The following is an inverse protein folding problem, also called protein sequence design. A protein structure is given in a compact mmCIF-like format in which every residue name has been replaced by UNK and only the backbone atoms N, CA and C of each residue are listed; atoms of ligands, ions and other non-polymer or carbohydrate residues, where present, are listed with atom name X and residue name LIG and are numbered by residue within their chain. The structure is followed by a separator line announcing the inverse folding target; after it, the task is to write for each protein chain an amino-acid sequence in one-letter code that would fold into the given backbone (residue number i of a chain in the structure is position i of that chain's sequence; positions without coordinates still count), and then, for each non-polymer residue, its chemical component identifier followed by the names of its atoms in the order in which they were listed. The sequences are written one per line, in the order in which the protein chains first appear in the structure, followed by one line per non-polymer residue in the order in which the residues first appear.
data_IF_474880544714
#
_entry.id   IF_474880544714
#
_cell.length_a   1.000
_cell.length_b   1.000
_cell.length_c   1.000
_cell.angle_alpha   90.00
_cell.angle_beta   90.00
_cell.angle_gamma   90.00
#
_symmetry.space_group_name_H-M   'P 1'
#
loop_
_entity.id
_entity.type
_entity.pdbx_description
1 polymer ?
#
# COMPACT_ATOMS: atom_id res chain seq x y z
N UNK A 1 -15.76 11.76 5.12
CA UNK A 1 -14.33 11.91 5.85
C UNK A 1 -13.74 13.27 6.47
N UNK A 2 -12.55 13.19 7.39
CA UNK A 2 -11.92 14.27 8.13
C UNK A 2 -11.80 14.82 7.27
N UNK A 3 -11.31 16.58 7.03
CA UNK A 3 -10.97 17.26 6.54
C UNK A 3 -9.41 17.04 7.08
N UNK A 4 -8.43 17.17 6.09
CA UNK A 4 -6.96 16.73 6.26
C UNK A 4 -6.24 18.12 5.76
N UNK A 5 -6.87 19.52 5.23
CA UNK A 5 -6.36 20.33 4.86
C UNK A 5 -5.13 20.89 5.75
N UNK A 6 -5.25 21.12 6.71
CA UNK A 6 -4.22 21.15 7.80
C UNK A 6 -3.05 20.25 8.49
N UNK A 7 -3.35 19.72 7.62
CA UNK A 7 -2.19 18.48 7.54
C UNK A 7 -0.87 18.67 6.60
N UNK A 8 -0.72 19.21 6.90
CA UNK A 8 0.71 20.33 6.31
C UNK A 8 1.64 21.00 7.29
N UNK A 9 2.75 21.07 6.99
CA UNK A 9 4.46 21.47 8.11
C UNK A 9 4.34 22.57 7.18
N UNK A 10 4.73 23.36 8.35
CA UNK A 10 4.98 24.63 8.77
C UNK A 10 5.45 25.69 7.89
N UNK A 11 6.41 25.10 6.95
CA UNK A 11 7.37 26.01 6.38
C UNK A 11 6.19 26.04 4.75
N UNK A 12 5.32 24.74 4.72
CA UNK A 12 4.94 25.17 3.37
C UNK A 12 3.74 26.60 3.50
N UNK A 13 2.91 26.74 4.19
CA UNK A 13 2.27 27.55 4.55
C UNK A 13 2.81 29.25 4.76
N UNK A 14 4.48 29.02 5.37
CA UNK A 14 5.29 29.86 5.44
C UNK A 14 5.96 30.10 3.92
N UNK A 15 5.91 29.38 2.94
CA UNK A 15 6.35 29.54 1.71
C UNK A 15 5.31 30.00 0.96
N UNK A 16 4.07 29.36 0.98
CA UNK A 16 2.91 30.38 0.49
C UNK A 16 2.99 31.43 0.53
N UNK A 17 2.88 32.04 2.17
CA UNK A 17 2.96 33.27 2.31
C UNK A 17 3.64 34.31 2.03
N UNK A 18 5.11 33.84 1.56
CA UNK A 18 6.16 34.50 1.06
C UNK A 18 5.76 34.43 -0.52
N UNK A 19 5.05 33.76 -1.36
CA UNK A 19 5.02 33.68 -2.61
C UNK A 19 3.87 34.42 -3.42
N UNK A 20 2.82 34.37 -2.17
CA UNK A 20 1.73 35.45 -2.38
C UNK A 20 2.72 36.77 -1.86
N UNK A 21 3.08 37.24 -1.07
CA UNK A 21 3.65 38.38 -0.95
C UNK A 21 4.68 39.05 -1.89
N UNK A 22 5.47 38.36 -2.63
CA UNK A 22 6.12 38.48 -4.04
C UNK A 22 5.52 38.32 -5.67
N UNK A 23 4.22 38.15 -5.08
CA UNK A 23 3.31 38.32 -6.59
C UNK A 23 3.53 36.99 -7.68
N UNK A 24 4.18 35.79 -7.01
CA UNK A 24 4.41 34.20 -7.23
C UNK A 24 3.08 33.62 -7.49
N UNK A 25 1.85 33.88 -6.78
CA UNK A 25 0.98 32.94 -6.18
C UNK A 25 0.48 31.89 -7.39
N UNK A 26 0.39 32.76 -8.31
CA UNK A 26 0.00 32.42 -9.78
C UNK A 26 0.91 31.27 -10.55
N UNK A 27 1.86 32.01 -10.57
CA UNK A 27 2.95 30.94 -11.09
C UNK A 27 2.85 29.57 -11.05
N UNK A 28 2.53 28.96 -12.34
CA UNK A 28 2.87 27.97 -12.72
C UNK A 28 3.67 26.85 -11.84
N UNK A 29 3.52 25.91 -11.32
CA UNK A 29 4.74 24.89 -10.85
C UNK A 29 4.33 23.48 -11.14
N UNK A 30 5.45 22.77 -11.70
CA UNK A 30 5.68 21.18 -11.70
C UNK A 30 6.20 20.67 -10.43
N UNK A 31 5.65 19.41 -9.70
CA UNK A 31 6.62 19.13 -8.95
C UNK A 31 6.12 17.40 -8.92
N UNK A 32 6.83 16.58 -8.75
CA UNK A 32 7.21 15.41 -8.78
C UNK A 32 7.04 14.47 -7.41
N UNK A 33 6.01 13.44 -6.99
CA UNK A 33 6.48 12.76 -5.91
C UNK A 33 7.16 11.09 -6.16
N UNK A 34 8.28 11.28 -6.18
CA UNK A 34 9.03 9.67 -6.27
C UNK A 34 9.61 8.90 -5.08
N UNK A 35 9.93 7.44 -5.17
CA UNK A 35 10.88 7.74 -3.87
C UNK A 35 12.65 7.27 -4.02
N UNK A 36 13.26 7.10 -3.28
CA UNK A 36 14.79 6.84 -3.26
C UNK A 36 14.75 5.59 -2.58
N UNK A 37 15.97 4.75 -3.42
CA UNK A 37 16.39 3.25 -3.08
C UNK A 37 16.50 3.38 -1.47
N UNK A 38 16.52 2.62 -0.96
CA UNK A 38 16.93 2.42 0.76
C UNK A 38 16.74 0.50 1.01
N UNK A 39 18.26 0.45 0.59
CA UNK A 39 18.55 -1.16 0.82
C UNK A 39 17.64 -1.81 -0.13
N UNK A 40 18.18 -3.15 -0.02
CA UNK A 40 17.62 -4.17 -0.97
C UNK A 40 15.66 -4.18 -1.40
N UNK A 41 14.92 -3.95 0.22
CA UNK A 41 13.51 -3.70 0.11
C UNK A 41 12.47 -2.92 -0.74
N UNK A 42 13.33 -1.77 -1.02
CA UNK A 42 12.81 -0.71 -1.62
C UNK A 42 13.66 -0.82 -3.34
N UNK A 43 13.88 -1.88 -3.59
CA UNK A 43 14.22 -2.07 -5.02
C UNK A 43 13.22 -1.89 -6.10
N UNK A 44 11.87 -2.70 -5.66
CA UNK A 44 10.63 -1.94 -6.38
C UNK A 44 9.75 -1.84 -4.86
N UNK A 45 8.70 -1.31 -5.75
CA UNK A 45 7.61 -0.95 -4.66
C UNK A 45 6.06 -1.17 -5.03
N UNK A 46 5.11 -0.66 -4.91
CA UNK A 46 3.43 -1.44 -5.38
C UNK A 46 2.68 0.22 -5.03
N UNK A 47 1.93 0.51 -6.09
CA UNK A 47 1.78 1.90 -5.69
C UNK A 47 0.60 1.66 -5.14
N UNK A 48 0.31 2.13 -4.17
CA UNK A 48 -0.97 2.48 -3.36
C UNK A 48 -1.32 4.03 -2.47
N UNK A 49 -2.66 4.41 -2.34
CA UNK A 49 -2.64 5.63 -1.60
C UNK A 49 -3.66 6.55 -2.26
N UNK A 50 -3.45 6.35 -3.86
CA UNK A 50 -4.21 7.23 -4.84
C UNK A 50 -5.44 7.58 -4.44
N UNK A 51 -6.43 6.62 -4.02
CA UNK A 51 -7.92 6.67 -3.82
C UNK A 51 -7.98 7.52 -2.47
N UNK A 52 -7.05 7.88 -1.59
CA UNK A 52 -7.20 8.97 -0.21
C UNK A 52 -6.47 10.28 -0.88
N UNK A 53 -5.48 9.78 -1.60
CA UNK A 53 -4.97 11.37 -2.18
C UNK A 53 -6.19 12.34 -3.01
N UNK A 54 -7.03 11.20 -3.74
CA UNK A 54 -8.02 11.99 -4.47
C UNK A 54 -8.99 12.69 -3.66
N UNK A 55 -8.99 11.90 -2.59
CA UNK A 55 -10.30 12.37 -1.64
C UNK A 55 -9.53 13.73 -0.53
N UNK A 56 -8.56 13.99 -0.36
CA UNK A 56 -7.35 14.66 0.26
C UNK A 56 -7.69 16.36 -0.83
N UNK A 57 -7.48 15.68 -1.92
CA UNK A 57 -7.22 17.16 -2.96
C UNK A 57 -9.01 17.86 -3.42
N UNK A 58 -9.52 16.48 -3.23
CA UNK A 58 -11.09 16.93 -3.90
C UNK A 58 -11.66 17.70 -3.01
N UNK A 59 -11.53 17.48 -1.70
CA UNK A 59 -12.45 18.15 -0.41
C UNK A 59 -11.39 19.24 0.34
N UNK A 60 -9.95 19.97 -0.32
CA UNK A 60 -9.03 20.70 -0.11
C UNK A 60 -9.59 21.83 0.12
N UNK A 61 -9.77 22.29 1.58
CA UNK A 61 -10.44 24.00 1.99
C UNK A 61 -9.99 24.54 3.12
N UNK A 62 -9.85 25.13 3.50
CA UNK A 62 -9.33 26.01 4.93
C UNK A 62 -10.96 26.31 5.39
N UNK A 63 -11.28 26.18 6.49
CA UNK A 63 -12.61 26.12 7.33
C UNK A 63 -12.01 27.59 8.47
N UNK A 64 -13.36 28.16 8.81
CA UNK A 64 -12.64 29.49 9.12
C UNK A 64 -12.44 29.52 10.28
N UNK A 65 -12.41 27.76 11.41
CA UNK A 65 -11.78 27.51 12.41
C UNK A 65 -10.49 27.19 12.40
N UNK A 66 -10.05 26.78 10.77
CA UNK A 66 -8.38 26.76 10.92
C UNK A 66 -7.57 28.26 10.50
N UNK A 67 -8.49 28.85 9.74
CA UNK A 67 -8.11 30.47 9.61
C UNK A 67 -8.10 30.97 10.77
N UNK A 68 -9.03 30.86 11.54
CA UNK A 68 -9.00 31.72 13.02
C UNK A 68 -7.76 31.17 13.88
N UNK A 69 -7.42 29.75 13.80
CA UNK A 69 -6.40 29.14 14.25
C UNK A 69 -5.30 29.68 13.65
N UNK A 70 -5.01 30.02 12.31
CA UNK A 70 -3.40 30.42 12.08
C UNK A 70 -3.16 31.60 12.40
N UNK A 71 -4.29 32.50 12.19
CA UNK A 71 -4.52 34.07 12.95
C UNK A 71 -4.00 33.83 14.31
N UNK A 72 -4.10 32.98 15.09
CA UNK A 72 -3.54 33.08 16.74
C UNK A 72 -2.40 33.19 16.59
N UNK A 73 -1.55 32.40 15.40
CA UNK A 73 -0.24 31.90 15.75
C UNK A 73 0.79 33.38 15.36
N UNK A 74 -0.14 34.45 14.74
CA UNK A 74 0.73 35.89 14.58
C UNK A 74 1.92 35.81 13.95
N UNK A 75 1.66 34.95 12.54
CA UNK A 75 3.13 34.49 11.92
C UNK A 75 2.42 35.06 10.63
N UNK A 76 1.18 34.92 9.91
CA UNK A 76 0.98 35.54 8.67
C UNK A 76 0.21 36.36 8.46
N UNK A 77 -0.07 37.21 7.26
CA UNK A 77 -0.54 38.24 6.59
C UNK A 77 -1.50 38.15 6.40
N UNK A 78 -2.53 38.97 6.73
CA UNK A 78 -3.99 38.97 6.87
C UNK A 78 -4.17 38.74 5.27
N UNK A 79 -3.20 39.34 3.95
CA UNK A 79 -3.97 38.97 2.84
C UNK A 79 -3.71 37.06 2.51
N UNK A 80 -2.77 36.82 3.19
CA UNK A 80 -2.56 35.52 2.99
C UNK A 80 -3.27 34.82 3.59
N UNK A 81 -4.02 34.77 4.74
CA UNK A 81 -5.19 34.48 5.17
C UNK A 81 -6.61 34.26 4.73
N UNK A 82 -6.39 35.74 4.28
CA UNK A 82 -8.33 35.73 3.28
C UNK A 82 -7.75 34.71 2.23
N UNK A 83 -7.02 34.63 1.31
CA UNK A 83 -6.08 33.94 0.32
C UNK A 83 -6.45 32.68 0.53
N UNK A 84 -5.58 31.93 1.82
CA UNK A 84 -6.16 30.88 2.04
C UNK A 84 -7.61 30.24 2.14
N UNK A 85 -8.63 30.97 2.83
CA UNK A 85 -9.82 31.06 3.13
C UNK A 85 -10.88 30.41 1.53
N UNK A 86 -10.38 31.03 -0.07
CA UNK A 86 -10.94 30.55 -0.88
C UNK A 86 -9.84 29.53 -1.78
N UNK A 87 -9.05 29.28 -0.67
CA UNK A 87 -7.91 28.30 -1.68
C UNK A 87 -8.68 27.42 -2.11
N UNK A 88 -8.75 26.54 -3.28
CA UNK A 88 -9.10 25.28 -3.80
C UNK A 88 -7.75 24.80 -4.49
N UNK A 89 -7.55 23.24 -5.14
CA UNK A 89 -7.09 22.99 -6.01
C UNK A 89 -7.28 23.57 -7.22
N UNK A 90 -6.82 23.80 -8.43
CA UNK A 90 -7.45 24.55 -9.49
C UNK A 90 -6.53 23.89 -11.48
N UNK A 91 -5.14 23.02 -10.54
CA UNK A 91 -4.29 22.27 -11.37
C UNK A 91 -4.71 21.30 -12.05
N UNK A 92 -3.44 20.16 -12.45
CA UNK A 92 -3.22 19.32 -12.62
C UNK A 92 -2.96 17.73 -12.01
N UNK A 93 -3.26 16.82 -11.96
CA UNK A 93 -2.42 15.81 -11.53
C UNK A 93 -2.64 14.80 -12.43
N UNK A 94 -0.91 13.51 -12.52
CA UNK A 94 -1.50 12.83 -13.13
C UNK A 94 -0.68 11.93 -11.94
N UNK A 95 -0.75 10.48 -11.86
CA UNK A 95 -0.17 9.76 -11.10
C UNK A 95 -0.22 8.17 -11.69
N UNK A 96 0.09 7.40 -11.45
CA UNK A 96 0.29 6.01 -11.62
C UNK A 96 -0.74 4.97 -10.57
N UNK A 97 -1.90 4.27 -11.28
CA UNK A 97 -2.89 3.46 -10.88
C UNK A 97 -2.37 2.72 -9.57
N UNK A 98 -2.73 2.61 -8.35
CA UNK A 98 -3.00 1.83 -7.88
C UNK A 98 -2.38 0.22 -7.88
N UNK A 99 -1.71 -0.69 -7.29
CA UNK A 99 -1.36 -1.94 -7.85
C UNK A 99 -0.09 -2.07 -8.51
N UNK A 100 0.00 -0.82 -9.16
CA UNK A 100 1.38 -0.99 -10.01
C UNK A 100 2.64 -0.58 -9.83
N UNK A 101 3.52 -1.84 -10.28
CA UNK A 101 4.84 -1.77 -9.95
C UNK A 101 5.47 -0.69 -10.28
N UNK A 102 6.33 -0.16 -9.16
CA UNK A 102 6.98 1.53 -9.68
C UNK A 102 8.42 0.97 -9.11
N UNK A 103 9.36 1.87 -9.21
CA UNK A 103 11.12 1.96 -9.36
C UNK A 103 11.35 3.19 -8.67
N UNK A 104 12.46 2.84 -8.11
CA UNK A 104 13.20 3.99 -7.33
C UNK A 104 13.44 5.32 -8.77
N UNK A 105 13.46 6.70 -8.04
CA UNK A 105 13.64 7.71 -9.43
C UNK A 105 12.40 8.09 -9.87
N UNK A 106 11.48 7.02 -10.31
CA UNK A 106 10.41 6.92 -11.01
C UNK A 106 9.33 8.12 -10.45
N UNK A 107 8.78 8.95 -11.45
CA UNK A 107 7.84 9.82 -11.21
C UNK A 107 6.14 9.09 -10.80
N UNK A 108 5.72 8.91 -9.94
CA UNK A 108 4.64 8.41 -9.15
C UNK A 108 3.57 9.35 -9.11
N UNK A 109 3.54 10.27 -8.78
CA UNK A 109 2.60 11.44 -8.67
C UNK A 109 3.39 12.80 -9.58
N UNK A 110 2.77 13.41 -10.09
CA UNK A 110 3.04 14.77 -10.93
C UNK A 110 1.55 15.56 -10.56
N UNK A 111 2.46 16.93 -9.91
CA UNK A 111 1.54 18.19 -9.85
C UNK A 111 1.59 19.40 -10.70
N UNK A 112 0.89 19.71 -11.86
CA UNK A 112 0.98 20.93 -12.17
C UNK A 112 -0.04 21.84 -11.62
N UNK A 113 0.58 22.74 -10.71
CA UNK A 113 -0.88 24.05 -10.39
C UNK A 113 -0.03 25.40 -10.13
N UNK A 114 -0.80 26.36 -9.78
CA UNK A 114 -0.15 27.40 -8.95
C UNK A 114 0.60 26.89 -7.88
N UNK A 115 1.86 27.63 -7.65
CA UNK A 115 2.95 27.20 -7.26
C UNK A 115 1.98 27.14 -5.39
N UNK A 116 1.24 27.79 -4.56
CA UNK A 116 0.99 27.75 -3.41
C UNK A 116 0.13 26.56 -3.72
N UNK A 117 -0.44 26.06 -4.44
CA UNK A 117 -1.71 24.98 -4.18
C UNK A 117 -0.75 23.75 -4.38
N UNK A 118 0.59 23.57 -5.33
CA UNK A 118 1.31 22.65 -5.53
C UNK A 118 1.91 22.42 -4.02
N UNK A 119 2.51 23.62 -3.72
CA UNK A 119 3.28 23.15 -2.50
C UNK A 119 2.18 23.05 -1.55
N UNK A 120 1.47 23.09 -1.03
CA UNK A 120 0.35 22.82 -0.11
C UNK A 120 -0.08 20.99 0.10
N UNK A 121 0.36 20.47 -1.50
CA UNK A 121 0.17 19.49 -1.22
C UNK A 121 0.96 18.28 -0.81
N UNK A 122 2.64 18.84 -0.60
CA UNK A 122 3.60 18.38 -0.48
C UNK A 122 3.31 17.53 0.91
N UNK A 123 3.59 17.89 2.16
CA UNK A 123 3.23 16.38 2.82
C UNK A 123 2.04 16.00 3.17
N UNK A 124 1.02 16.28 2.98
CA UNK A 124 -0.28 15.42 2.69
C UNK A 124 -0.23 14.27 1.80
N UNK A 125 0.21 14.50 0.42
CA UNK A 125 0.29 13.44 -0.19
C UNK A 125 1.45 12.51 -0.14
N UNK A 126 2.44 12.88 0.46
CA UNK A 126 3.86 11.94 0.95
C UNK A 126 3.27 11.47 1.86
N UNK A 127 2.88 11.86 2.43
CA UNK A 127 2.07 11.11 4.30
C UNK A 127 1.13 9.52 3.80
N UNK A 128 0.31 10.17 2.73
CA UNK A 128 -0.70 9.01 2.55
C UNK A 128 -0.16 8.50 1.46
N UNK A 129 0.79 8.45 0.39
CA UNK A 129 1.51 7.57 -0.63
C UNK A 129 2.42 6.97 0.00
N UNK A 130 3.44 7.19 0.92
CA UNK A 130 4.88 6.81 1.36
C UNK A 130 4.26 5.53 2.31
N UNK A 131 3.01 5.85 3.40
CA UNK A 131 2.40 4.82 4.32
C UNK A 131 1.76 3.85 3.02
N UNK A 132 0.71 3.99 2.54
CA UNK A 132 0.18 2.73 1.97
C UNK A 132 1.19 2.05 0.79
N UNK A 133 2.08 3.07 0.10
CA UNK A 133 2.83 1.95 -0.83
C UNK A 133 3.75 1.11 -0.15
N UNK A 134 4.23 1.20 0.93
CA UNK A 134 5.30 0.65 1.87
C UNK A 134 4.46 -0.24 2.53
N UNK A 135 3.17 -0.19 2.55
CA UNK A 135 2.17 -1.35 3.11
C UNK A 135 2.02 -2.33 2.21
N UNK A 136 1.44 -2.12 0.84
CA UNK A 136 1.13 -2.80 0.02
C UNK A 136 2.75 -3.52 -0.93
N UNK A 137 3.75 -2.93 -0.64
CA UNK A 137 4.89 -3.74 -1.31
C UNK A 137 5.24 -4.48 -0.14
N UNK A 138 5.49 -4.58 0.99
CA UNK A 138 5.66 -5.78 2.28
C UNK A 138 4.42 -6.72 1.94
N UNK A 139 3.17 -6.28 1.72
CA UNK A 139 2.24 -7.53 1.39
C UNK A 139 2.07 -8.02 0.47
N UNK A 140 2.70 -7.60 -0.62
CA UNK A 140 3.15 -8.31 -1.80
C UNK A 140 4.55 -9.01 -1.90
N UNK A 141 5.38 -8.90 -1.03
CA UNK A 141 6.36 -9.91 -0.83
C UNK A 141 6.39 -11.24 0.11
N UNK A 142 5.56 -10.82 1.25
CA UNK A 142 4.60 -11.76 1.93
C UNK A 142 3.73 -13.23 1.07
N UNK A 143 2.68 -12.28 0.03
CA UNK A 143 2.23 -13.04 -0.99
C UNK A 143 2.85 -14.26 -1.65
N UNK A 144 4.12 -13.05 -2.54
CA UNK A 144 4.93 -14.03 -2.67
C UNK A 144 5.51 -14.95 -2.33
N UNK A 145 6.25 -14.89 -1.12
CA UNK A 145 6.79 -15.70 -0.34
C UNK A 145 5.51 -17.27 -0.50
N UNK A 146 4.40 -16.63 -0.37
CA UNK A 146 3.03 -17.75 0.00
C UNK A 146 3.15 -18.37 -0.95
N UNK A 147 3.42 -18.21 -2.35
CA UNK A 147 3.65 -19.52 -3.46
C UNK A 147 2.28 -19.60 -3.89
N UNK A 148 0.93 -18.76 -4.19
CA UNK A 148 0.02 -19.41 -4.45
C UNK A 148 -0.79 -19.87 -3.05
N UNK A 149 -0.76 -19.61 -1.92
CA UNK A 149 -1.54 -19.75 -0.67
C UNK A 149 -2.58 -18.80 -0.60
N UNK A 150 -3.00 -18.64 0.64
CA UNK A 150 -3.72 -17.23 0.72
C UNK A 150 -3.04 -16.70 1.94
N UNK A 151 -3.13 -15.50 2.03
CA UNK A 151 -2.24 -14.22 2.56
C UNK A 151 -3.59 -13.34 3.33
N UNK A 152 -3.42 -13.32 4.55
CA UNK A 152 -4.82 -12.84 5.46
C UNK A 152 -4.15 -11.74 6.31
N UNK A 153 -4.52 -10.53 6.47
CA UNK A 153 -3.89 -9.21 7.05
C UNK A 153 -4.27 -9.46 8.78
N UNK A 154 -4.18 -9.54 9.46
CA UNK A 154 -4.02 -9.20 10.88
C UNK A 154 -3.44 -8.67 12.02
N UNK A 155 -2.96 -7.20 11.06
CA UNK A 155 -2.30 -6.49 11.84
C UNK A 155 -3.29 -5.36 12.40
N UNK A 156 -4.35 -5.06 12.46
CA UNK A 156 -4.71 -3.98 13.20
C UNK A 156 -4.14 -3.46 14.73
N UNK A 157 -4.63 -4.66 15.27
CA UNK A 157 -3.86 -4.42 17.08
C UNK A 157 -2.49 -3.63 17.17
N UNK A 158 -1.75 -3.89 15.99
CA UNK A 158 -0.27 -3.36 16.19
C UNK A 158 0.00 -2.42 14.99
N UNK A 159 -1.05 -1.69 14.47
CA UNK A 159 -0.41 -0.72 13.62
C UNK A 159 -0.53 0.48 14.27
N UNK A 160 0.25 1.68 13.70
CA UNK A 160 0.82 2.87 14.42
C UNK A 160 -0.24 4.02 14.82
N UNK A 161 -1.52 3.36 14.89
CA UNK A 161 -2.50 4.10 15.19
C UNK A 161 -3.77 3.92 14.33
N UNK A 162 -5.05 4.23 14.55
CA UNK A 162 -6.24 4.41 13.67
C UNK A 162 -6.22 4.34 12.13
N UNK A 163 -5.50 5.83 11.74
CA UNK A 163 -5.66 5.17 10.30
C UNK A 163 -4.36 4.62 9.75
N UNK A 164 -3.05 4.53 10.16
CA UNK A 164 -2.77 3.56 9.83
C UNK A 164 -2.73 1.92 9.52
N UNK A 165 -4.19 1.47 10.60
CA UNK A 165 -4.80 -0.16 10.99
C UNK A 165 -5.50 0.43 9.60
N UNK A 166 -6.58 1.26 9.26
CA UNK A 166 -7.28 0.90 8.49
C UNK A 166 -6.95 1.04 6.56
N UNK A 167 -6.35 2.22 6.87
CA UNK A 167 -5.70 1.95 5.23
C UNK A 167 -4.05 1.61 5.13
N UNK A 168 -3.61 0.87 6.14
CA UNK A 168 -2.65 -0.19 6.31
C UNK A 168 -3.30 -1.89 5.62
N UNK A 169 -4.68 -1.82 6.02
CA UNK A 169 -5.10 -3.34 5.53
C UNK A 169 -5.95 -2.98 4.40
N UNK A 170 -6.07 -2.06 3.73
CA UNK A 170 -6.35 -1.63 2.43
C UNK A 170 -5.00 -1.84 1.89
N UNK A 171 -4.06 -1.28 1.83
CA UNK A 171 -2.82 -1.47 0.92
C UNK A 171 -2.23 -2.77 1.02
N UNK A 172 -2.58 -3.51 2.18
CA UNK A 172 -2.07 -4.84 2.26
C UNK A 172 -2.84 -5.62 0.90
N UNK A 173 -4.20 -5.67 0.91
CA UNK A 173 -5.02 -6.01 0.12
C UNK A 173 -4.74 -5.96 -1.56
N UNK A 174 -4.05 -4.29 -1.84
CA UNK A 174 -3.91 -4.06 -3.04
C UNK A 174 -2.36 -4.81 -3.12
N UNK A 175 -1.90 -5.28 -2.07
CA UNK A 175 -0.10 -5.88 -2.00
C UNK A 175 -0.55 -7.54 -2.46
N UNK A 176 -1.78 -7.82 -2.46
CA UNK A 176 -2.13 -9.21 -3.18
C UNK A 176 -3.01 -9.77 -1.28
N UNK A 177 -3.33 -9.29 -0.32
CA UNK A 177 -3.86 -10.33 0.48
C UNK A 177 -5.21 -10.33 0.21
N UNK A 178 -5.52 -11.50 0.67
CA UNK A 178 -7.00 -11.85 -0.08
C UNK A 178 -8.24 -11.23 0.80
N UNK A 179 -8.05 -10.92 2.19
CA UNK A 179 -8.52 -10.21 3.30
C UNK A 179 -8.09 -9.75 4.21
N UNK A 180 -8.76 -9.16 5.19
CA UNK A 180 -8.02 -8.29 6.37
C UNK A 180 -9.04 -8.92 7.65
N UNK A 181 -8.25 -8.77 8.90
CA UNK A 181 -9.29 -8.67 10.15
C UNK A 181 -10.13 -7.52 10.74
N UNK A 182 -9.72 -6.89 9.78
CA UNK A 182 -10.17 -5.24 10.38
C UNK A 182 -11.61 -4.82 9.59
N UNK A 183 -12.77 -5.12 10.39
CA UNK A 183 -14.35 -4.37 10.02
C UNK A 183 -14.19 -3.45 10.04
N UNK A 184 -13.83 -2.36 10.20
CA UNK A 184 -14.06 -0.85 9.76
C UNK A 184 -13.22 -0.71 8.32
N UNK A 185 -12.09 -1.52 7.74
CA UNK A 185 -11.31 -1.55 6.79
C UNK A 185 -12.64 -2.02 5.58
N UNK A 186 -13.09 -3.55 5.88
CA UNK A 186 -14.10 -3.81 5.24
C UNK A 186 -15.61 -3.23 5.22
N UNK A 187 -15.95 -2.92 5.87
CA UNK A 187 -16.94 -1.51 5.46
C UNK A 187 -16.76 -0.41 4.95
N UNK A 188 -15.38 0.27 5.20
CA UNK A 188 -15.37 1.47 4.09
C UNK A 188 -14.80 1.49 2.66
N UNK A 189 -14.03 -0.09 2.50
CA UNK A 189 -13.69 -0.35 1.14
C UNK A 189 -14.37 -1.75 0.21
N UNK A 190 -14.58 -1.72 0.96
CA UNK A 190 -15.39 -3.43 0.52
C UNK A 190 -14.43 -4.28 0.02
N UNK A 191 -13.52 -4.51 1.17
CA UNK A 191 -12.60 -5.62 1.10
C UNK A 191 -13.01 -6.71 2.05
N UNK A 192 -12.90 -7.82 1.48
CA UNK A 192 -13.15 -9.14 2.12
C UNK A 192 -13.11 -8.85 3.51
N UNK A 193 -13.37 -9.35 4.63
CA UNK A 193 -13.37 -9.82 5.97
C UNK A 193 -13.17 -11.09 6.58
N UNK A 194 -12.25 -11.55 6.93
CA UNK A 194 -11.73 -13.44 7.28
C UNK A 194 -11.11 -13.09 8.69
N UNK A 195 -11.33 -14.11 9.97
CA UNK A 195 -10.56 -14.34 10.62
C UNK A 195 -11.47 -15.62 11.49
N UNK A 196 -11.07 -15.88 12.60
CA UNK A 196 -11.81 -16.86 14.12
C UNK A 196 -11.56 -16.18 15.30
N UNK A 197 -11.83 -17.13 15.98
CA UNK A 197 -11.41 -17.04 17.58
C UNK A 197 -10.00 -16.90 18.17
N UNK A 198 -10.13 -16.55 19.34
CA UNK A 198 -8.79 -15.85 20.08
C UNK A 198 -8.72 -17.48 21.02
N UNK A 199 -7.30 -17.64 22.19
CA UNK A 199 -7.27 -18.27 22.71
C UNK A 199 -8.08 -18.15 23.87
N UNK A 200 -8.25 -16.70 24.36
CA UNK A 200 -9.38 -16.73 25.16
C UNK A 200 -11.02 -17.09 25.07
N UNK A 201 -11.27 -17.35 24.05
CA UNK A 201 -12.65 -18.18 23.84
C UNK A 201 -12.60 -19.41 24.07
N UNK A 202 -11.19 -19.94 24.31
CA UNK A 202 -10.87 -21.70 24.58
C UNK A 202 -11.16 -21.75 26.23
N UNK A 203 -10.07 -20.56 26.48
CA UNK A 203 -9.76 -20.36 28.35
C UNK A 203 -10.63 -20.28 28.96
N UNK A 204 -12.16 -19.68 28.42
CA UNK A 204 -13.90 -19.28 28.67
C UNK A 204 -14.44 -20.10 28.97
N UNK A 205 -14.50 -21.54 28.84
CA UNK A 205 -14.93 -22.97 28.93
C UNK A 205 -14.43 -23.50 29.58
N UNK A 206 -14.99 -24.69 29.98
CA UNK A 206 -14.42 -25.69 31.21
C UNK A 206 -13.48 -26.91 30.59
N UNK A 207 -13.80 -26.62 29.12
CA UNK A 207 -12.49 -27.59 28.48
C UNK A 207 -12.62 -27.18 27.11
N UNK A 208 -11.84 -27.46 26.26
CA UNK A 208 -10.93 -27.09 25.20
C UNK A 208 -12.50 -27.67 23.90
N UNK A 209 -12.74 -28.72 24.22
CA UNK A 209 -13.60 -29.12 23.64
C UNK A 209 -14.94 -28.83 23.51
N UNK A 210 -15.49 -28.40 24.77
CA UNK A 210 -16.64 -27.83 24.81
C UNK A 210 -16.64 -26.27 24.44
N UNK A 211 -15.23 -25.94 24.65
CA UNK A 211 -15.44 -24.70 23.49
C UNK A 211 -15.56 -24.60 22.07
N UNK A 212 -14.74 -25.61 21.48
CA UNK A 212 -14.64 -25.80 20.03
C UNK A 212 -16.02 -26.15 19.78
N UNK A 213 -17.12 -27.43 20.53
CA UNK A 213 -18.32 -27.77 20.25
C UNK A 213 -19.32 -26.10 20.15
N UNK A 214 -18.93 -25.77 21.05
CA UNK A 214 -20.44 -24.16 21.03
C UNK A 214 -19.20 -23.62 20.25
N UNK A 215 -17.81 -23.08 19.40
CA UNK A 215 -18.14 -22.66 18.25
C UNK A 215 -18.89 -23.39 17.17
N UNK A 216 -18.44 -24.26 16.56
CA UNK A 216 -18.93 -25.40 15.86
C UNK A 216 -20.82 -25.47 15.92
N UNK A 217 -21.41 -24.58 16.61
CA UNK A 217 -22.87 -24.63 17.15
C UNK A 217 -23.11 -23.65 16.08
N UNK A 218 -22.14 -22.26 16.73
CA UNK A 218 -22.70 -20.80 16.21
C UNK A 218 -22.16 -20.58 14.69
N UNK A 219 -21.01 -21.27 14.30
CA UNK A 219 -20.26 -20.92 12.86
C UNK A 219 -20.12 -22.14 11.95
N UNK A 220 -21.23 -23.55 11.89
CA UNK A 220 -21.11 -24.16 11.46
C UNK A 220 -20.38 -24.59 9.82
N UNK A 221 -20.98 -23.14 9.05
CA UNK A 221 -20.62 -22.88 7.69
C UNK A 221 -19.07 -22.41 7.68
N UNK A 222 -18.49 -22.36 8.85
CA UNK A 222 -17.55 -21.49 8.30
C UNK A 222 -16.27 -21.40 9.96
N UNK A 223 -16.24 -22.66 10.18
CA UNK A 223 -15.93 -23.28 11.67
C UNK A 223 -14.38 -23.69 11.62
N UNK A 224 -13.75 -23.05 12.10
CA UNK A 224 -11.82 -22.42 11.96
C UNK A 224 -11.83 -22.92 13.52
N UNK A 225 -10.77 -24.00 13.84
CA UNK A 225 -10.72 -23.93 15.37
C UNK A 225 -9.02 -23.74 15.37
N UNK A 226 -8.64 -23.34 16.80
CA UNK A 226 -7.67 -22.69 17.13
C UNK A 226 -7.32 -23.69 18.24
N UNK A 227 -5.89 -24.68 17.79
CA UNK A 227 -5.60 -25.98 18.42
C UNK A 227 -4.54 -25.53 19.27
N UNK A 228 -3.80 -25.09 19.45
CA UNK A 228 -2.56 -25.04 20.29
C UNK A 228 -2.96 -23.99 21.48
N UNK A 229 -4.20 -23.69 21.97
CA UNK A 229 -4.41 -23.15 23.29
C UNK A 229 -3.43 -24.05 24.59
N UNK A 230 -3.75 -25.30 24.42
CA UNK A 230 -2.66 -26.20 25.34
C UNK A 230 -1.73 -26.91 25.17
N UNK A 231 -2.26 -28.50 24.21
CA UNK A 231 -1.23 -29.17 23.36
C UNK A 231 -1.78 -29.65 22.40
N UNK A 232 -1.18 -29.02 21.30
CA UNK A 232 -1.33 -29.12 19.79
C UNK A 232 -1.92 -30.64 19.37
N UNK A 233 -0.85 -31.19 19.46
CA UNK A 233 -0.92 -32.80 18.76
C UNK A 233 -2.07 -33.62 19.97
N UNK A 234 -1.58 -33.79 21.14
CA UNK A 234 -2.01 -34.67 22.10
C UNK A 234 -3.88 -34.18 23.23
N UNK A 235 -4.27 -32.89 22.59
CA UNK A 235 -5.74 -32.26 23.17
C UNK A 235 -6.37 -31.42 21.49
N UNK A 236 -5.45 -30.53 20.88
CA UNK A 236 -6.19 -29.87 20.45
C UNK A 236 -6.66 -30.28 18.88
N UNK A 237 -5.97 -31.01 18.23
CA UNK A 237 -6.49 -31.44 16.55
C UNK A 237 -7.15 -32.67 17.54
N UNK A 238 -7.17 -33.75 18.12
CA UNK A 238 -8.26 -34.46 18.50
C UNK A 238 -8.97 -34.07 18.77
N UNK A 239 -9.26 -33.12 19.93
CA UNK A 239 -10.32 -32.47 19.67
C UNK A 239 -11.30 -32.02 18.70
N UNK A 240 -10.56 -31.08 18.15
CA UNK A 240 -10.65 -30.75 16.58
C UNK A 240 -11.96 -32.02 15.70
N UNK A 241 -10.73 -32.81 15.25
CA UNK A 241 -11.32 -33.78 14.41
C UNK A 241 -13.05 -34.36 15.15
N UNK A 242 -12.84 -34.64 16.77
CA UNK A 242 -14.22 -35.29 17.12
C UNK A 242 -15.30 -34.20 17.40
N UNK A 243 -14.88 -32.51 16.61
CA UNK A 243 -16.03 -32.05 16.59
C UNK A 243 -16.43 -31.72 15.02
N UNK A 244 -15.46 -32.21 13.97
CA UNK A 244 -15.44 -32.21 12.81
C UNK A 244 -16.26 -33.51 12.48
N UNK A 245 -16.11 -34.34 12.56
CA UNK A 245 -17.26 -35.57 12.91
C UNK A 245 -18.48 -35.29 13.54
N UNK A 246 -18.66 -34.66 14.33
CA UNK A 246 -19.80 -33.78 15.02
C UNK A 246 -20.78 -33.13 13.75
N UNK A 247 -20.02 -31.99 13.34
CA UNK A 247 -19.94 -31.54 11.93
C UNK A 247 -20.85 -32.20 10.85
N UNK A 248 -20.08 -32.68 10.21
CA UNK A 248 -20.28 -33.70 9.12
C UNK A 248 -21.60 -34.48 9.51
N UNK A 249 -21.98 -35.07 10.61
CA UNK A 249 -23.24 -35.99 10.84
C UNK A 249 -24.07 -35.06 10.74
N UNK A 250 -24.61 -33.63 10.84
CA UNK A 250 -25.00 -32.30 10.77
C UNK A 250 -25.04 -31.90 9.54
N UNK A 251 -24.48 -32.41 8.32
CA UNK A 251 -24.67 -32.07 7.19
C UNK A 251 -23.31 -30.78 6.60
N UNK A 252 -22.56 -30.19 7.78
CA UNK A 252 -21.35 -29.42 7.24
C UNK A 252 -19.73 -30.00 7.25
N UNK A 253 -19.19 -29.29 6.72
CA UNK A 253 -17.46 -29.43 6.66
C UNK A 253 -17.21 -28.77 7.10
N UNK A 254 -16.35 -28.79 8.01
CA UNK A 254 -14.94 -27.54 8.89
C UNK A 254 -14.16 -27.26 7.60
N UNK A 255 -14.00 -25.86 8.13
CA UNK A 255 -13.13 -24.96 7.21
C UNK A 255 -11.26 -25.40 7.71
N UNK A 256 -11.16 -25.92 8.88
CA UNK A 256 -10.18 -26.50 9.21
C UNK A 256 -9.40 -26.07 10.58
N UNK A 257 -7.91 -26.10 10.47
CA UNK A 257 -7.30 -25.50 12.00
C UNK A 257 -7.03 -24.48 11.82
N UNK A 258 -6.10 -24.03 13.03
CA UNK A 258 -5.23 -22.86 12.98
C UNK A 258 -4.10 -22.96 14.47
N UNK A 259 -2.91 -22.71 13.77
CA UNK A 259 -1.86 -22.77 14.38
C UNK A 259 -1.46 -21.25 14.87
N UNK A 260 -0.75 -21.38 16.22
CA UNK A 260 -0.46 -19.57 16.04
C UNK A 260 1.45 -19.78 17.02
N UNK A 261 1.04 -20.64 17.51
CA UNK A 261 2.34 -21.09 18.04
C UNK A 261 3.42 -22.06 18.09
N UNK A 262 4.47 -22.42 18.44
CA UNK A 262 5.36 -23.89 18.17
C UNK A 262 6.44 -24.23 16.80
N UNK A 263 6.51 -25.54 16.80
CA UNK A 263 7.00 -25.17 15.62
C UNK A 263 5.98 -25.58 14.55
N UNK A 264 6.36 -24.47 13.66
CA UNK A 264 4.92 -24.44 12.62
C UNK A 264 5.25 -25.63 11.77
N UNK A 265 6.27 -25.97 11.11
CA UNK A 265 6.74 -26.50 10.10
C UNK A 265 6.49 -27.78 10.56
N UNK A 266 6.89 -28.59 11.94
CA UNK A 266 6.74 -30.01 12.47
C UNK A 266 5.24 -30.14 12.45
N UNK A 267 4.21 -29.48 13.23
CA UNK A 267 2.84 -29.36 13.93
C UNK A 267 2.13 -29.10 12.95
N UNK A 268 2.09 -28.25 11.67
CA UNK A 268 1.19 -28.71 10.62
C UNK A 268 1.40 -29.86 9.91
N UNK A 269 2.35 -30.76 9.65
CA UNK A 269 3.26 -31.62 9.34
C UNK A 269 2.24 -32.95 9.97
N UNK A 270 2.21 -32.58 11.54
CA UNK A 270 1.70 -33.78 12.25
C UNK A 270 -0.23 -33.62 12.02
N UNK A 271 -0.30 -32.77 12.23
CA UNK A 271 -1.71 -31.65 12.60
C UNK A 271 -2.25 -32.86 10.59
N UNK A 272 -1.85 -32.05 9.85
CA UNK A 272 -2.08 -33.00 8.22
C UNK A 272 -2.34 -34.16 8.21
N UNK A 273 -1.30 -34.81 8.94
CA UNK A 273 -1.24 -36.81 8.72
C UNK A 273 -2.82 -36.78 9.54
N UNK A 274 -2.74 -36.65 11.07
CA UNK A 274 -3.61 -36.35 11.59
C UNK A 274 -5.35 -36.60 11.20
N UNK A 275 -5.55 -35.17 10.34
CA UNK A 275 -6.64 -34.60 9.36
C UNK A 275 -7.29 -36.08 8.54
N UNK A 276 -6.13 -36.02 7.75
CA UNK A 276 -6.12 -37.15 6.45
C UNK A 276 -6.59 -38.43 7.27
N UNK A 277 -6.07 -38.92 8.14
CA UNK A 277 -6.27 -40.33 9.17
C UNK A 277 -7.65 -40.27 9.24
N UNK A 278 -8.33 -38.87 9.73
CA UNK A 278 -9.58 -38.73 10.64
C UNK A 278 -11.15 -38.79 9.20
N UNK A 279 -10.02 -38.53 7.53
CA UNK A 279 -11.05 -38.48 6.79
C UNK A 279 -11.18 -37.14 6.25
N UNK A 280 -10.65 -35.73 6.71
CA UNK A 280 -10.31 -34.64 6.36
C UNK A 280 -9.40 -33.93 5.56
N UNK A 281 -9.18 -34.47 4.29
CA UNK A 281 -8.25 -34.03 3.69
C UNK A 281 -7.92 -32.65 3.06
N UNK A 282 -9.81 -31.98 3.08
CA UNK A 282 -9.97 -30.47 2.26
C UNK A 282 -9.86 -30.04 3.91
N UNK A 283 -9.69 -29.73 4.67
CA UNK A 283 -9.75 -29.36 6.13
C UNK A 283 -8.13 -28.08 5.74
N UNK A 284 -8.66 -27.21 5.96
CA UNK A 284 -7.32 -26.36 5.82
C UNK A 284 -6.56 -26.23 6.97
N UNK A 285 -5.44 -25.83 6.97
CA UNK A 285 -4.21 -25.59 8.07
C UNK A 285 -3.66 -23.75 7.81
N UNK A 286 -4.33 -23.30 8.81
CA UNK A 286 -3.73 -21.91 8.85
C UNK A 286 -2.69 -21.84 9.97
N UNK A 287 -2.36 -20.71 9.26
CA UNK A 287 -0.67 -20.11 10.40
C UNK A 287 -1.00 -18.87 10.58
N UNK A 288 -0.56 -18.79 11.96
CA UNK A 288 -0.34 -17.26 12.35
C UNK A 288 0.92 -16.64 13.26
N UNK A 289 0.93 -15.72 13.93
CA UNK A 289 2.23 -15.42 14.72
C UNK A 289 3.37 -15.27 14.48
N UNK A 290 3.92 -13.97 14.71
CA UNK A 290 5.32 -13.40 13.95
C UNK A 290 5.81 -14.03 13.11
N UNK A 291 5.06 -13.62 11.87
CA UNK A 291 5.21 -14.22 10.28
C UNK A 291 5.48 -12.93 9.69
N UNK A 292 6.59 -13.10 8.55
CA UNK A 292 6.69 -12.40 7.31
C UNK A 292 7.21 -13.31 6.07
N UNK A 293 7.71 -12.89 5.17
CA UNK A 293 7.97 -13.27 3.89
C UNK A 293 9.31 -14.30 4.37
N UNK A 294 10.33 -14.13 4.50
CA UNK A 294 11.26 -14.96 5.29
C UNK A 294 10.91 -16.08 5.99
N UNK A 295 10.14 -16.14 7.14
CA UNK A 295 9.59 -16.84 7.85
C UNK A 295 8.85 -18.11 7.10
N UNK A 296 7.55 -17.23 6.37
CA UNK A 296 6.91 -18.27 5.61
C UNK A 296 7.86 -18.90 4.12
N UNK A 297 8.43 -18.34 3.96
CA UNK A 297 9.47 -18.61 2.35
C UNK A 297 10.34 -20.20 3.42
N UNK A 298 10.88 -20.44 4.72
CA UNK A 298 12.15 -20.90 5.00
C UNK A 298 10.57 -21.78 5.58
N UNK A 299 9.59 -21.95 6.41
CA UNK A 299 8.62 -23.18 6.58
C UNK A 299 8.05 -23.58 5.03
N UNK A 300 7.98 -23.15 3.58
CA UNK A 300 7.57 -23.78 2.72
C UNK A 300 8.43 -24.95 2.30
N UNK A 301 10.45 -24.19 2.77
CA UNK A 301 11.48 -24.76 2.11
C UNK A 301 11.32 -26.44 3.10
N UNK A 302 10.72 -26.11 4.16
CA UNK A 302 10.56 -27.36 5.57
C UNK A 302 9.61 -28.23 4.74
N UNK A 303 8.71 -28.08 3.80
CA UNK A 303 7.79 -28.69 3.95
C UNK A 303 6.61 -28.75 4.94
N UNK A 304 6.38 -27.19 5.61
CA UNK A 304 4.76 -27.24 6.00
C UNK A 304 3.74 -27.12 5.57
N UNK A 305 2.46 -28.19 6.01
CA UNK A 305 1.41 -28.04 5.67
C UNK A 305 0.31 -27.19 5.78
N UNK A 306 0.76 -26.36 5.72
CA UNK A 306 0.06 -24.52 5.88
C UNK A 306 -0.57 -24.65 4.35
N UNK A 307 -1.90 -23.26 4.62
CA UNK A 307 -2.82 -23.41 3.04
C UNK A 307 -2.70 -21.49 2.85
N UNK A 308 -2.98 -21.13 4.50
CA UNK A 308 -3.61 -20.11 4.66
C UNK A 308 -2.65 -19.06 5.91
N UNK A 309 -2.27 -18.12 5.23
CA UNK A 309 -0.97 -17.31 6.14
C UNK A 309 -1.72 -15.92 6.79
N UNK A 310 -1.91 -16.55 8.26
CA UNK A 310 -2.43 -14.72 9.01
C UNK A 310 -1.41 -13.95 9.41
N UNK A 311 -0.86 -12.77 9.13
CA UNK A 311 0.42 -12.05 9.10
C UNK A 311 -0.35 -10.89 9.70
N UNK A 312 0.46 -10.24 10.90
CA UNK A 312 -0.02 -9.21 11.31
C UNK A 312 1.21 -8.38 11.66
N UNK A 313 1.75 -8.26 13.23
CA UNK A 313 2.99 -6.87 12.96
C UNK A 313 3.67 -6.60 11.91
N UNK A 314 4.64 -7.29 11.55
CA UNK A 314 5.65 -7.28 10.39
C UNK A 314 5.36 -6.78 9.15
N UNK A 315 3.97 -7.03 8.88
CA UNK A 315 3.43 -6.35 7.69
C UNK A 315 3.02 -5.13 7.92
N UNK A 316 1.86 -5.17 8.62
CA UNK A 316 1.14 -3.66 9.00
C UNK A 316 2.06 -2.55 9.65
N UNK A 317 3.29 -2.91 10.26
CA UNK A 317 4.41 -1.91 10.26
C UNK A 317 5.48 -1.65 9.42
N UNK A 318 5.55 -2.59 8.49
CA UNK A 318 7.13 -2.67 7.19
C UNK A 318 8.22 -2.63 8.13
N UNK A 319 8.40 -4.00 9.32
CA UNK A 319 9.25 -4.00 10.28
C UNK A 319 10.58 -3.75 9.68
N UNK A 320 11.04 -4.25 8.63
CA UNK A 320 12.27 -3.99 8.52
C UNK A 320 12.26 -2.96 8.09
N UNK A 321 11.47 -1.35 6.89
CA UNK A 321 11.62 -0.88 6.42
C UNK A 321 10.71 0.02 6.82
N UNK A 322 10.25 0.80 8.04
CA UNK A 322 9.74 1.50 8.53
C UNK A 322 9.44 2.87 7.29
N UNK A 323 10.40 3.66 6.18
CA UNK A 323 9.67 4.41 5.65
C UNK A 323 9.94 4.25 4.59
N UNK A 324 9.40 4.61 3.45
CA UNK A 324 9.73 4.49 1.82
C UNK A 324 10.41 5.39 1.39
N UNK A 325 11.08 6.48 2.15
CA UNK A 325 11.85 7.31 1.29
C UNK A 325 11.46 8.30 0.33
N UNK A 326 10.45 8.41 0.02
CA UNK A 326 9.29 9.19 -1.02
C UNK A 326 10.01 11.00 -0.66
N UNK A 327 9.77 11.51 -1.50
CA UNK A 327 10.30 12.85 -1.58
C UNK A 327 9.25 13.99 -2.61
N UNK A 328 8.47 14.97 -2.75
CA UNK A 328 8.13 15.80 -3.90
C UNK A 328 8.59 17.08 -3.79
N UNK A 329 9.20 17.40 -5.03
CA UNK A 329 10.16 17.99 -5.91
C UNK A 329 9.67 18.86 -6.55
N UNK A 330 9.94 20.03 -6.75
CA UNK A 330 9.92 20.98 -7.94
C UNK A 330 11.08 20.76 -8.82
N UNK A 331 10.40 20.31 -10.39
CA UNK A 331 11.42 19.45 -11.52
C UNK A 331 11.18 20.85 -12.69
N UNK A 332 9.99 21.05 -12.34
CA UNK A 332 9.92 22.90 -13.63
C UNK A 332 8.84 24.04 -13.04
N UNK A 333 9.20 25.01 -13.68
CA UNK A 333 8.41 26.21 -12.93
C UNK A 333 8.16 27.22 -14.94
N UNK A 334 6.90 27.43 -14.96
CA UNK A 334 6.47 28.29 -16.42
C UNK A 334 6.99 29.72 -16.08
N UNK A 335 7.76 29.70 -16.81
CA UNK A 335 8.17 31.11 -17.44
C UNK A 335 7.96 31.64 -18.73
N UNK A 336 7.07 32.70 -18.86
CA UNK A 336 6.43 33.04 -19.87
C UNK A 336 5.96 32.33 -20.73
N UNK A 337 5.27 31.70 -20.16
CA UNK A 337 3.97 30.34 -21.19
C UNK A 337 4.89 29.40 -21.45
N UNK A 338 6.29 28.57 -21.00
CA UNK A 338 6.86 27.39 -21.22
C UNK A 338 7.36 27.52 -19.83
N UNK A 339 7.42 25.62 -19.69
CA UNK A 339 8.27 24.89 -18.56
C UNK A 339 9.62 25.15 -18.79
N UNK A 340 10.29 25.47 -17.68
CA UNK A 340 11.87 25.66 -17.69
C UNK A 340 12.04 24.83 -16.73
N UNK A 341 12.80 23.86 -16.58
CA UNK A 341 13.54 22.84 -15.93
C UNK A 341 14.26 23.37 -14.43
N UNK A 342 13.54 23.26 -13.52
CA UNK A 342 14.18 22.94 -12.40
C UNK A 342 15.03 22.36 -11.40
N UNK A 343 16.52 22.28 -11.37
CA UNK A 343 17.34 20.98 -10.63
C UNK A 343 17.97 21.52 -9.06
N UNK A 344 18.12 20.44 -8.58
CA UNK A 344 18.52 20.76 -7.09
C UNK A 344 19.98 20.14 -7.36
N UNK A 345 21.40 20.88 -7.74
CA UNK A 345 22.45 20.43 -7.66
C UNK A 345 22.68 20.23 -6.03
N UNK A 346 23.18 19.09 -5.73
CA UNK A 346 23.87 18.80 -4.38
C UNK A 346 25.15 17.88 -4.27
N UNK A 347 25.89 17.96 -3.52
CA UNK A 347 26.60 17.42 -3.55
C UNK A 347 26.96 15.79 -2.89
N UNK A 348 25.46 15.56 -2.43
CA UNK A 348 24.74 13.81 -2.42
C UNK A 348 24.57 13.59 -4.51
N UNK A 349 25.37 12.84 -5.05
CA UNK A 349 24.45 12.37 -6.21
C UNK A 349 23.02 11.97 -6.08
N UNK A 350 22.73 11.15 -4.69
CA UNK A 350 21.64 10.41 -4.62
C UNK A 350 20.40 11.73 -4.21
N UNK A 351 20.91 12.90 -4.01
CA UNK A 351 19.78 14.17 -3.71
C UNK A 351 19.64 15.08 -4.97
N UNK A 352 20.19 14.52 -6.11
CA UNK A 352 20.43 15.63 -7.69
C UNK A 352 18.57 14.88 -7.93
N UNK A 353 17.63 16.31 -8.44
CA UNK A 353 16.47 16.16 -8.65
C UNK A 353 16.49 15.85 -10.55
N UNK A 354 15.62 14.52 -11.14
CA UNK A 354 15.71 14.70 -12.68
C UNK A 354 14.75 15.82 -12.90
N UNK A 355 14.83 17.36 -13.74
CA UNK A 355 14.70 17.88 -14.03
C UNK A 355 13.46 18.15 -15.32
N UNK A 356 12.53 19.16 -15.47
CA UNK A 356 11.52 18.98 -16.64
C UNK A 356 9.84 18.34 -16.56
N UNK A 357 9.22 18.69 -17.36
CA UNK A 357 7.83 18.23 -17.19
C UNK A 357 8.20 16.49 -17.57
N UNK A 358 7.84 15.23 -16.97
CA UNK A 358 8.38 14.37 -17.23
C UNK A 358 7.25 13.44 -17.05
N UNK A 359 7.70 12.11 -18.55
CA UNK A 359 6.50 11.30 -18.48
C UNK A 359 7.28 9.87 -18.21
N UNK A 360 6.07 9.08 -17.39
CA UNK A 360 6.62 7.59 -17.28
C UNK A 360 6.16 6.79 -18.26
N UNK A 361 7.01 5.86 -18.74
CA UNK A 361 6.97 4.93 -20.08
C UNK A 361 6.93 3.45 -19.27
N UNK A 362 6.27 2.51 -19.96
CA UNK A 362 6.83 1.08 -19.73
C UNK A 362 6.91 0.31 -20.73
N UNK A 363 7.72 -0.27 -21.16
CA UNK A 363 7.82 -0.76 -22.75
C UNK A 363 7.22 -2.62 -22.16
N UNK A 364 6.36 -3.36 -23.22
CA UNK A 364 6.69 -4.68 -23.09
C UNK A 364 7.00 -5.29 -24.26
N UNK A 365 7.38 -6.61 -24.15
CA UNK A 365 7.93 -7.36 -25.43
C UNK A 365 6.11 -8.03 -25.66
N UNK A 366 6.19 -7.71 -27.21
CA UNK A 366 4.62 -8.06 -27.89
C UNK A 366 4.70 -9.61 -27.91
N UNK A 367 5.70 -10.25 -27.67
CA UNK A 367 5.08 -11.76 -28.15
C UNK A 367 5.08 -12.46 -26.63
N UNK A 368 5.66 -12.54 -25.68
CA UNK A 368 5.60 -13.05 -24.27
C UNK A 368 4.82 -11.39 -23.22
N UNK A 369 4.84 -10.43 -23.36
CA UNK A 369 3.50 -9.18 -22.59
C UNK A 369 4.07 -9.11 -21.97
N UNK A 370 5.52 -9.58 -21.33
CA UNK A 370 6.23 -9.08 -20.49
C UNK A 370 7.43 -8.13 -20.20
N UNK A 371 7.22 -7.27 -19.31
CA UNK A 371 7.77 -5.71 -18.89
C UNK A 371 9.50 -5.65 -19.06
N UNK A 372 9.85 -5.37 -20.32
CA UNK A 372 11.12 -5.03 -20.41
C UNK A 372 12.09 -3.50 -19.93
N UNK A 373 11.17 -2.87 -19.97
CA UNK A 373 12.11 -1.90 -19.16
C UNK A 373 11.01 -0.32 -18.74
N UNK A 374 10.96 0.59 -17.80
CA UNK A 374 10.55 1.31 -17.91
C UNK A 374 11.54 2.65 -18.36
N UNK A 375 10.78 4.47 -18.65
CA UNK A 375 11.72 5.00 -19.22
C UNK A 375 11.24 6.31 -18.65
N UNK A 376 12.08 7.39 -18.17
CA UNK A 376 11.44 8.19 -17.90
C UNK A 376 11.74 9.62 -18.85
N UNK A 377 10.78 10.23 -19.71
CA UNK A 377 11.11 10.93 -20.85
C UNK A 377 10.22 12.36 -20.55
N UNK A 378 10.83 13.69 -21.11
CA UNK A 378 9.96 14.70 -21.30
C UNK A 378 8.77 14.33 -21.96
N UNK A 379 8.04 15.28 -21.61
CA UNK A 379 6.65 15.60 -22.20
C UNK A 379 6.95 16.04 -23.74
N UNK A 380 6.18 15.43 -25.04
CA UNK A 380 6.05 15.37 -25.98
C UNK A 380 7.16 14.51 -26.64
N UNK A 381 7.60 14.01 -26.28
CA UNK A 381 8.41 12.88 -26.77
C UNK A 381 7.65 11.62 -27.18
N UNK A 382 8.00 11.34 -28.54
CA UNK A 382 6.14 10.04 -28.55
C UNK A 382 7.32 8.82 -28.94
N UNK A 383 7.13 7.45 -28.79
CA UNK A 383 7.80 5.93 -29.04
C UNK A 383 6.75 5.51 -29.93
N UNK A 384 5.90 6.05 -30.10
CA UNK A 384 4.68 4.97 -30.78
C UNK A 384 5.56 4.62 -32.00
N UNK A 385 6.66 4.82 -32.36
CA UNK A 385 6.69 4.62 -33.90
C UNK A 385 7.04 2.95 -34.11
N UNK A 386 8.29 2.33 -33.26
CA UNK A 386 8.56 1.25 -33.54
C UNK A 386 9.72 1.12 -33.79
N UNK A 387 10.31 2.49 -34.28
CA UNK A 387 11.70 1.67 -33.89
C UNK A 387 12.61 1.13 -32.53
N UNK A 388 13.80 1.06 -33.44
CA UNK A 388 14.55 0.45 -32.07
C UNK A 388 14.98 1.54 -31.77
N UNK A 389 14.69 1.53 -29.44
CA UNK A 389 15.09 2.79 -28.89
C UNK A 389 16.28 1.95 -27.73
N UNK A 390 17.79 2.77 -28.13
CA UNK A 390 18.34 2.64 -27.23
C UNK A 390 17.94 3.59 -25.84
N UNK A 391 18.07 2.66 -24.70
CA UNK A 391 17.80 3.12 -23.46
C UNK A 391 19.35 3.12 -22.61
N UNK A 392 19.16 3.74 -21.48
CA UNK A 392 20.45 3.44 -20.39
C UNK A 392 20.16 4.17 -19.01
N UNK A 393 20.51 3.38 -18.15
CA UNK A 393 20.52 3.54 -16.44
C UNK A 393 21.04 5.04 -16.19
N UNK A 394 20.31 5.69 -15.60
CA UNK A 394 20.79 7.31 -15.60
C UNK A 394 21.58 7.08 -14.38
N UNK A 395 22.11 6.36 -13.61
CA UNK A 395 23.41 6.75 -12.14
C UNK A 395 25.01 5.77 -13.54
N UNK A 396 24.15 4.37 -13.83
CA UNK A 396 25.35 4.03 -15.27
C UNK A 396 25.40 4.26 -16.50
N UNK A 397 25.35 5.28 -17.23
CA UNK A 397 25.21 5.45 -18.32
C UNK A 397 26.08 4.52 -19.20
N UNK A 398 26.93 3.63 -19.00
CA UNK A 398 27.61 2.67 -19.61
C UNK A 398 26.65 1.18 -19.86
N UNK A 399 25.56 1.04 -19.54
CA UNK A 399 24.18 0.04 -19.15
C UNK A 399 23.52 0.79 -19.89
N UNK A 400 23.52 0.03 -21.00
CA UNK A 400 22.54 0.32 -22.31
C UNK A 400 21.48 -0.93 -22.85
N UNK A 401 20.32 -0.56 -23.29
CA UNK A 401 19.83 -1.43 -23.84
C UNK A 401 18.79 -1.24 -24.97
N UNK A 402 18.95 -1.78 -26.06
CA UNK A 402 18.41 -1.60 -27.42
C UNK A 402 16.59 -2.53 -27.08
N UNK A 403 15.89 -1.77 -27.37
CA UNK A 403 14.31 -2.74 -27.49
C UNK A 403 13.79 -2.42 -28.76
N UNK A 404 13.54 -3.00 -28.95
CA UNK A 404 12.86 -3.41 -30.33
C UNK A 404 11.60 -4.30 -30.14
N UNK A 405 10.75 -4.52 -31.02
CA UNK A 405 9.76 -5.17 -31.19
C UNK A 405 8.95 -4.75 -29.95
N UNK A 406 8.48 -3.80 -29.27
CA UNK A 406 7.87 -3.49 -28.24
C UNK A 406 6.59 -2.64 -27.84
N UNK A 407 5.72 -3.19 -27.55
CA UNK A 407 4.18 -2.35 -26.95
C UNK A 407 4.75 -0.84 -25.95
N UNK A 408 4.44 0.12 -26.22
CA UNK A 408 4.68 1.29 -25.49
C UNK A 408 3.33 1.60 -24.40
N UNK A 409 3.24 1.91 -23.20
CA UNK A 409 2.34 2.08 -22.23
C UNK A 409 2.66 2.99 -21.21
N UNK A 410 2.20 4.81 -21.34
CA UNK A 410 2.32 5.41 -20.41
C UNK A 410 1.98 4.92 -18.93
N UNK A 411 2.68 5.43 -18.21
CA UNK A 411 2.19 4.77 -16.49
C UNK A 411 1.37 5.95 -16.32
N UNK A 412 2.04 7.48 -16.11
CA UNK A 412 1.15 8.51 -15.49
C UNK A 412 -0.27 8.41 -16.55
N UNK A 413 -1.03 8.01 -15.43
CA UNK A 413 -2.78 8.53 -15.79
C UNK A 413 -3.38 9.63 -15.30
N UNK A 414 -3.69 10.54 -15.90
CA UNK A 414 -4.69 11.71 -15.86
C UNK A 414 -5.99 11.57 -14.66
N UNK A 415 -5.38 12.35 -13.42
CA UNK A 415 -6.27 12.27 -11.92
C UNK A 415 -7.48 13.42 -12.24
N UNK A 416 -6.36 14.73 -12.42
CA UNK A 416 -7.13 15.91 -12.10
C UNK A 416 -7.13 16.80 -13.18
N UNK A 417 -7.90 17.60 -14.00
CA UNK A 417 -7.69 18.55 -14.99
C UNK A 417 -8.20 19.68 -14.86
N UNK A 418 -7.81 20.68 -14.30
CA UNK A 418 -8.11 22.28 -14.48
C UNK A 418 -9.13 22.07 -12.69
N UNK A 419 -8.69 21.61 -11.95
CA UNK A 419 -9.01 21.19 -10.58
C UNK A 419 -9.97 20.27 -10.81
N UNK A 420 -10.74 19.46 -12.16
CA UNK A 420 -11.35 19.08 -11.71
C UNK A 420 -11.33 16.94 -12.33
N UNK A 421 -11.92 16.52 -11.01
CA UNK A 421 -11.71 14.87 -11.19
C UNK A 421 -12.19 14.22 -12.19
N UNK A 422 -11.17 13.57 -13.22
CA UNK A 422 -11.20 12.61 -14.36
C UNK A 422 -11.19 11.09 -14.11
N UNK A 423 -10.05 10.83 -13.32
CA UNK A 423 -10.46 9.97 -13.10
C UNK A 423 -11.39 8.55 -12.60
N UNK A 424 -11.05 7.72 -13.16
CA UNK A 424 -12.39 6.74 -12.33
C UNK A 424 -11.49 5.51 -11.93
N UNK A 425 -11.28 5.02 -10.61
CA UNK A 425 -10.08 3.75 -10.06
C UNK A 425 -10.73 2.26 -11.11
N UNK A 426 -10.61 1.37 -11.46
CA UNK A 426 -10.94 0.13 -12.31
C UNK A 426 -11.62 -0.54 -11.17
N UNK A 427 -12.79 -1.18 -11.53
CA UNK A 427 -13.54 -2.14 -10.72
C UNK A 427 -12.48 -2.99 -9.97
N UNK A 428 -12.21 -3.63 -9.25
CA UNK A 428 -11.81 -4.36 -8.26
C UNK A 428 -12.02 -5.72 -8.75
#
# INVERSE_FOLDING_TARGET
MRNLTMMTDLYELTMMNGYLRFGMENNRACFDIFYRKQGDMTAYAVAAGLEQAIDYVRNLHFSNEDIAYLRSLNIFDEAFLARLATLRFTGEILAVPEGTIIFPGEPIIRVIAPIMEAQLLETALLNIINHQTLIATKASRVVQAARGDSVLEFGLRRAQGPDAGIYGARAAVIGGCQATSNVLTGQLFGVPVGGTHAHSWVMSFPDELSAFRAYAEVFPNNCLLLVDTYDTLTSGVPNAITVFNELRAKGYEPTGIRLDSGDLAFLSRQARKMLDEAGFPNAKIFASGDLDEEVIWDLKAQGAAINVWGVGTRMITSMDNPALGGVYKLSAEEVNGKFEPRIKISENPAKITNPGVKRLYRFYDRLSGKALADLIALEGEDFSSGEPLEIFDPENTWKKMTLCDYEVRPLLTPIFENGRLVYTADTR
#
